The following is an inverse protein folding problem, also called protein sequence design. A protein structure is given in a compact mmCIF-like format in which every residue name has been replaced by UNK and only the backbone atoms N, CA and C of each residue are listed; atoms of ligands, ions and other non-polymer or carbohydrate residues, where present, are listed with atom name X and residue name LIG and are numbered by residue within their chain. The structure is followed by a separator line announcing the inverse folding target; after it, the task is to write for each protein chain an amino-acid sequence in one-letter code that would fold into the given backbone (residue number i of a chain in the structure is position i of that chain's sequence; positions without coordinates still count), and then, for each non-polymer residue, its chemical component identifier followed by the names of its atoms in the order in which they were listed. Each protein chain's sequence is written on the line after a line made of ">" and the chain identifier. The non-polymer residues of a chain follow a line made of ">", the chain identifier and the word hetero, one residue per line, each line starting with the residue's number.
data_IF_747580903481
#
_entry.id   IF_747580903481
#
_cell.length_a   1.000
_cell.length_b   1.000
_cell.length_c   1.000
_cell.angle_alpha   90.00
_cell.angle_beta   90.00
_cell.angle_gamma   90.00
#
_symmetry.space_group_name_H-M   'P 1'
#
loop_
_entity.id
_entity.type
_entity.pdbx_description
1 polymer ?
#
# COMPACT_ATOMS: atom_id res chain seq x y z
N UNK A 1 -30.94 2.90 -14.24
CA UNK A 1 -30.05 3.45 -14.34
C UNK A 1 -28.54 2.74 -14.65
N UNK A 2 -27.90 2.12 -15.05
CA UNK A 2 -27.31 0.99 -15.45
C UNK A 2 -25.78 1.49 -15.08
N UNK A 3 -25.26 1.57 -14.18
CA UNK A 3 -24.38 1.88 -13.52
C UNK A 3 -22.60 0.95 -14.82
N UNK A 4 -22.17 1.47 -15.77
CA UNK A 4 -21.48 1.04 -16.81
C UNK A 4 -20.43 0.10 -16.00
N UNK A 5 -20.42 -1.00 -16.12
CA UNK A 5 -19.50 -1.85 -15.03
C UNK A 5 -18.32 -1.54 -15.07
N UNK A 6 -17.60 -0.94 -16.31
CA UNK A 6 -16.30 -0.41 -17.37
C UNK A 6 -16.00 1.05 -15.98
N UNK A 7 -16.55 1.55 -15.35
CA UNK A 7 -16.33 2.64 -15.03
C UNK A 7 -16.09 2.20 -13.31
N UNK A 8 -17.50 0.91 -12.87
CA UNK A 8 -16.80 0.53 -11.70
C UNK A 8 -15.56 0.09 -11.27
N UNK A 9 -15.17 -0.30 -12.32
CA UNK A 9 -14.14 -1.27 -12.37
C UNK A 9 -12.61 0.12 -11.78
N UNK A 10 -12.90 0.46 -12.89
CA UNK A 10 -11.71 1.89 -13.36
C UNK A 10 -11.54 2.57 -11.69
N UNK A 11 -12.84 2.84 -10.80
CA UNK A 11 -13.23 3.39 -9.74
C UNK A 11 -12.25 2.21 -8.55
N UNK A 12 -12.83 1.37 -9.17
CA UNK A 12 -12.05 0.20 -7.70
C UNK A 12 -10.17 -0.01 -8.05
N UNK A 13 -10.38 0.02 -9.13
CA UNK A 13 -8.68 0.26 -9.27
C UNK A 13 -7.96 1.27 -8.89
N UNK A 14 -8.76 2.70 -8.50
CA UNK A 14 -7.97 3.46 -8.78
C UNK A 14 -8.19 4.10 -7.07
N UNK A 15 -9.22 3.49 -6.69
CA UNK A 15 -9.05 3.66 -4.98
C UNK A 15 -8.15 2.76 -4.03
N UNK A 16 -7.57 1.79 -5.27
CA UNK A 16 -6.60 0.86 -4.77
C UNK A 16 -5.22 1.28 -5.12
N UNK A 17 -4.83 2.02 -6.10
CA UNK A 17 -4.10 3.00 -6.48
C UNK A 17 -3.83 4.22 -5.23
N UNK A 18 -4.73 4.95 -5.25
CA UNK A 18 -4.97 6.19 -4.12
C UNK A 18 -4.57 5.30 -2.83
N UNK A 19 -4.89 4.29 -2.44
CA UNK A 19 -4.71 3.69 -0.82
C UNK A 19 -3.19 3.32 -0.61
N UNK A 20 -2.39 2.66 -1.80
CA UNK A 20 -1.09 2.27 -1.93
C UNK A 20 -0.09 3.48 -2.14
N UNK A 21 -0.62 5.12 -2.84
CA UNK A 21 0.33 5.89 -3.48
C UNK A 21 1.25 6.10 -2.43
N UNK A 22 1.00 6.36 -1.13
CA UNK A 22 1.91 7.28 -0.46
C UNK A 22 3.38 6.89 -0.13
N UNK A 23 4.25 7.25 -0.66
CA UNK A 23 5.63 7.00 -0.43
C UNK A 23 6.04 5.80 0.63
N UNK A 24 5.87 6.06 1.38
CA UNK A 24 6.01 5.24 2.51
C UNK A 24 5.35 3.18 2.66
N UNK A 25 3.81 3.92 1.91
CA UNK A 25 3.53 2.76 2.12
C UNK A 25 3.87 1.54 0.64
N UNK A 26 4.25 2.74 -0.70
CA UNK A 26 5.18 1.71 -1.15
C UNK A 26 6.70 1.21 -0.75
N UNK A 27 7.32 1.94 -0.20
CA UNK A 27 8.34 1.34 0.36
C UNK A 27 7.97 0.21 1.37
N UNK A 28 6.60 0.10 1.93
CA UNK A 28 6.73 -1.06 3.19
C UNK A 28 6.58 -2.27 2.23
N UNK A 29 5.56 -2.04 0.98
CA UNK A 29 5.17 -2.93 0.02
C UNK A 29 6.62 -3.86 -0.53
N UNK A 30 7.37 -2.74 -1.01
CA UNK A 30 8.47 -3.15 -1.68
C UNK A 30 8.98 -4.17 -0.53
N UNK A 31 9.29 -3.60 0.39
CA UNK A 31 10.36 -4.06 1.80
C UNK A 31 9.42 -5.90 1.74
N UNK A 32 8.13 -6.12 1.61
CA UNK A 32 7.42 -7.08 1.94
C UNK A 32 7.66 -8.72 0.54
N UNK A 33 7.63 -7.33 -0.26
CA UNK A 33 7.64 -8.51 -1.61
C UNK A 33 8.46 -9.31 -1.77
N UNK A 34 10.34 -8.71 -0.80
CA UNK A 34 10.85 -10.29 -0.96
C UNK A 34 10.39 -12.18 0.19
N UNK A 35 9.24 -12.09 0.04
CA UNK A 35 8.22 -12.78 0.71
C UNK A 35 9.01 -13.38 2.39
N UNK A 36 10.00 -12.65 3.02
CA UNK A 36 9.93 -12.88 4.50
C UNK A 36 9.15 -11.95 5.08
N UNK A 37 8.78 -12.52 6.29
CA UNK A 37 7.38 -11.76 6.95
C UNK A 37 8.72 -11.01 7.90
N UNK A 38 7.63 -9.63 8.58
CA UNK A 38 8.56 -9.05 9.06
C UNK A 38 7.64 -8.57 10.23
N UNK A 39 7.82 -8.19 11.21
CA UNK A 39 7.34 -7.23 12.61
C UNK A 39 7.14 -5.77 12.19
N UNK A 40 6.33 -5.53 12.59
CA UNK A 40 6.42 -3.84 12.52
C UNK A 40 7.21 -3.38 12.98
N UNK A 41 7.78 -3.56 13.68
CA UNK A 41 9.71 -3.15 14.65
C UNK A 41 10.34 -3.73 13.47
N UNK A 42 10.72 -4.29 12.57
CA UNK A 42 11.29 -4.60 11.48
C UNK A 42 11.48 -3.45 10.67
N UNK A 43 10.08 -2.90 10.33
CA UNK A 43 9.88 -2.43 9.14
C UNK A 43 10.49 -0.94 9.28
N UNK A 44 9.84 -0.16 10.66
CA UNK A 44 9.90 1.09 10.81
C UNK A 44 11.59 1.24 11.56
N UNK A 45 12.40 0.54 11.67
CA UNK A 45 13.72 0.07 11.92
C UNK A 45 14.56 -0.17 10.62
N UNK A 46 13.90 -0.37 9.45
CA UNK A 46 14.84 -0.71 8.07
C UNK A 46 14.75 0.03 7.20
N UNK A 47 12.89 0.90 7.36
CA UNK A 47 12.56 2.20 6.98
C UNK A 47 13.26 3.49 7.11
N UNK A 48 13.75 3.22 8.48
CA UNK A 48 14.28 4.54 9.48
C UNK A 48 13.40 5.53 9.30
N UNK A 49 12.15 5.26 9.42
CA UNK A 49 10.72 6.13 9.97
C UNK A 49 10.01 5.79 11.48
N UNK A 50 9.94 7.28 11.81
CA UNK A 50 8.70 6.87 13.35
C UNK A 50 7.57 5.50 13.25
N UNK A 51 7.65 4.54 14.01
CA UNK A 51 6.53 3.49 13.69
C UNK A 51 5.36 4.04 14.19
N UNK A 52 4.72 5.08 14.66
CA UNK A 52 3.53 5.88 14.29
C UNK A 52 3.22 5.95 13.18
N UNK A 53 3.93 6.14 12.13
CA UNK A 53 4.04 6.59 10.39
C UNK A 53 4.17 5.40 9.60
N UNK A 54 4.11 4.16 10.32
CA UNK A 54 4.55 2.77 9.59
C UNK A 54 3.22 1.58 9.65
#
# INVERSE_FOLDING_TARGET
>A
MVANSEFERLEQYSEALRAIAHPIRLAIINLLSNRQPLSVSDIHERLQIEQAAA
#
